data_IF_098980426473
#
_entry.id   IF_098980426473
#
_cell.length_a   1.000
_cell.length_b   1.000
_cell.length_c   1.000
_cell.angle_alpha   90.00
_cell.angle_beta   90.00
_cell.angle_gamma   90.00
#
_symmetry.space_group_name_H-M   'P 1'
#
loop_
_entity.id
_entity.type
_entity.pdbx_description
1 polymer ?
#
# COMPACT_ATOMS: atom_id res chain seq x y z
N UNK A 1 10.24 -1.70 -4.78
CA UNK A 1 9.52 -0.26 -4.20
C UNK A 1 8.42 -0.97 -3.00
N UNK A 2 7.97 -0.98 -2.14
CA UNK A 2 7.22 -1.84 -0.88
C UNK A 2 5.92 -0.65 -0.90
N UNK A 3 4.42 -1.12 -1.61
CA UNK A 3 3.33 -0.72 -1.81
C UNK A 3 2.38 -1.31 -0.34
N UNK A 4 2.92 -0.68 0.58
CA UNK A 4 2.21 -0.88 1.46
C UNK A 4 2.61 -2.26 2.49
N UNK A 5 1.95 -2.46 3.73
CA UNK A 5 2.39 -3.39 4.45
C UNK A 5 1.02 -4.11 5.24
N UNK A 6 1.04 -5.79 5.33
CA UNK A 6 0.01 -6.62 6.46
C UNK A 6 1.12 -6.61 7.19
N UNK A 7 0.29 -6.52 8.39
CA UNK A 7 0.71 -6.86 9.84
C UNK A 7 -0.23 -8.19 10.61
N UNK A 8 0.26 -9.00 11.08
CA UNK A 8 -0.29 -9.89 11.28
C UNK A 8 -0.21 -10.47 12.76
N UNK A 9 -1.01 -10.11 14.01
CA UNK A 9 -0.73 -10.91 15.47
C UNK A 9 -1.48 -12.30 15.69
N UNK A 10 -0.56 -12.89 16.43
CA UNK A 10 -0.85 -14.36 16.63
C UNK A 10 -0.47 -14.37 18.09
N UNK A 11 -1.59 -15.06 18.60
CA UNK A 11 -1.79 -15.50 20.00
C UNK A 11 -2.29 -16.89 20.59
N UNK A 12 -1.49 -17.36 20.85
CA UNK A 12 -1.70 -18.70 21.50
C UNK A 12 -1.93 -19.80 20.00
N UNK A 13 -1.22 -19.72 18.99
CA UNK A 13 -1.21 -20.10 17.27
C UNK A 13 -3.03 -19.26 16.90
N UNK A 14 -3.35 -18.47 17.66
CA UNK A 14 -4.36 -18.26 16.53
C UNK A 14 -4.06 -16.63 16.39
N UNK A 15 -4.77 -16.25 15.00
CA UNK A 15 -4.80 -14.66 14.42
C UNK A 15 -5.51 -14.00 15.08
N UNK A 16 -5.40 -12.99 16.17
CA UNK A 16 -6.26 -12.20 16.78
C UNK A 16 -6.55 -10.47 15.99
N UNK A 17 -5.67 -10.77 15.65
CA UNK A 17 -5.37 -9.36 14.72
C UNK A 17 -4.81 -9.34 13.22
N UNK A 18 -5.55 -8.48 12.31
CA UNK A 18 -4.79 -7.87 10.94
C UNK A 18 -4.93 -6.56 10.69
N UNK A 19 -3.62 -5.96 10.66
CA UNK A 19 -3.85 -4.92 10.11
C UNK A 19 -3.37 -4.34 8.67
N UNK A 20 -3.84 -3.95 7.68
CA UNK A 20 -3.57 -3.31 6.50
C UNK A 20 -2.96 -1.93 6.63
N UNK A 21 -1.84 -1.37 6.08
CA UNK A 21 -1.26 -0.42 6.20
C UNK A 21 -1.32 -0.45 4.17
N UNK A 22 -2.26 0.25 3.75
CA UNK A 22 -2.16 0.41 2.49
C UNK A 22 -1.48 1.38 1.95
N UNK A 23 -0.44 2.03 0.90
CA UNK A 23 -0.40 3.12 0.12
C UNK A 23 -0.64 3.70 -1.29
N UNK A 24 -1.33 4.03 -1.44
CA UNK A 24 -2.15 4.95 -2.79
C UNK A 24 -0.87 5.34 -3.31
N UNK A 25 -0.08 4.71 -4.26
CA UNK A 25 0.48 5.14 -5.54
C UNK A 25 -0.32 6.29 -6.72
N UNK A 26 -0.40 7.45 -6.06
CA UNK A 26 -1.02 8.43 -7.09
C UNK A 26 0.09 8.66 -8.45
N UNK A 27 0.66 7.78 -9.21
CA UNK A 27 0.99 7.80 -10.53
C UNK A 27 0.50 9.45 -10.74
N UNK A 28 1.92 10.44 -10.61
CA UNK A 28 1.59 11.91 -11.08
C UNK A 28 2.09 11.39 -12.62
N UNK A 29 0.67 10.80 -13.45
CA UNK A 29 0.77 11.16 -14.87
C UNK A 29 1.44 12.56 -15.33
N UNK A 30 2.55 12.78 -15.84
CA UNK A 30 2.82 14.05 -16.35
C UNK A 30 1.87 14.66 -17.36
N UNK A 31 1.36 15.69 -16.80
CA UNK A 31 0.04 16.46 -18.17
C UNK A 31 0.86 16.26 -19.62
N UNK A 32 -0.01 15.47 -19.97
CA UNK A 32 0.54 15.81 -21.84
C UNK A 32 0.73 17.02 -21.99
N UNK A 33 2.61 17.56 -22.04
CA UNK A 33 2.33 19.36 -23.03
C UNK A 33 2.88 18.43 -24.18
N UNK A 34 1.81 18.49 -24.93
CA UNK A 34 2.04 18.56 -26.28
C UNK A 34 1.89 19.88 -26.66
N UNK A 35 3.55 20.45 -27.10
CA UNK A 35 4.09 21.72 -27.88
C UNK A 35 4.15 21.68 -28.84
N UNK A 36 3.26 22.34 -29.87
CA UNK A 36 3.26 22.77 -31.49
C UNK A 36 4.32 23.20 -31.95
#
# INVERSE_FOLDING_TARGET
MKFGSVEIIIHDGKVVQIERKEKLCFEAKPAFTTKS
#
